data_IF_112154806593
#
_entry.id   IF_112154806593
#
_cell.length_a   1.000
_cell.length_b   1.000
_cell.length_c   1.000
_cell.angle_alpha   90.00
_cell.angle_beta   90.00
_cell.angle_gamma   90.00
#
_symmetry.space_group_name_H-M   'P 1'
#
loop_
_entity.id
_entity.type
_entity.pdbx_description
1 polymer ?
#
# COMPACT_ATOMS: atom_id res chain seq x y z
N UNK A 1 -9.66 -4.00 14.05
CA UNK A 1 -8.91 -3.28 13.60
C UNK A 1 -8.97 -2.74 12.11
N UNK A 2 -10.07 -3.59 11.57
CA UNK A 2 -10.37 -3.96 10.16
C UNK A 2 -12.00 -2.96 10.02
N UNK A 3 -12.46 -3.09 10.75
CA UNK A 3 -13.83 -2.37 10.60
C UNK A 3 -13.80 -1.35 10.21
N UNK A 4 -13.04 -0.47 11.45
CA UNK A 4 -12.92 1.09 11.12
C UNK A 4 -12.04 1.36 9.39
N UNK A 5 -11.56 0.69 9.01
CA UNK A 5 -11.08 1.04 7.63
C UNK A 5 -11.84 0.90 6.73
N UNK A 6 -13.32 -0.22 7.05
CA UNK A 6 -14.07 -0.06 5.92
C UNK A 6 -15.37 1.16 6.33
N UNK A 7 -15.31 1.34 7.07
CA UNK A 7 -16.23 2.37 6.96
C UNK A 7 -15.66 3.82 6.56
N UNK A 8 -14.43 4.13 6.67
CA UNK A 8 -13.46 5.16 5.84
C UNK A 8 -13.35 5.00 4.48
N UNK A 9 -13.70 3.70 3.93
CA UNK A 9 -13.97 3.07 2.66
C UNK A 9 -15.25 3.29 2.12
N UNK A 10 -16.41 3.59 3.12
CA UNK A 10 -17.62 3.74 2.86
C UNK A 10 -17.62 5.62 2.47
N UNK A 11 -16.97 5.95 3.62
CA UNK A 11 -16.87 7.67 3.88
C UNK A 11 -15.94 8.51 3.04
N UNK A 12 -15.69 7.26 1.79
CA UNK A 12 -14.57 8.07 0.74
C UNK A 12 -13.23 8.47 1.16
N UNK A 13 -12.70 8.38 2.71
CA UNK A 13 -11.83 8.44 2.77
C UNK A 13 -10.61 7.86 2.67
N UNK A 14 -10.91 6.78 2.47
CA UNK A 14 -9.79 5.34 1.69
C UNK A 14 -10.70 4.86 0.56
N UNK A 15 -9.74 4.02 -0.13
CA UNK A 15 -9.92 3.23 -1.49
C UNK A 15 -9.96 1.96 -0.99
N UNK A 16 -10.54 0.73 -1.58
CA UNK A 16 -10.24 -0.65 -1.15
C UNK A 16 -8.76 -1.10 -1.88
N UNK A 17 -8.09 -0.10 -3.16
CA UNK A 17 -7.21 -0.04 -3.64
C UNK A 17 -6.54 0.89 -3.44
N UNK A 18 -4.62 0.69 -2.84
CA UNK A 18 -4.07 2.23 -3.04
C UNK A 18 -3.29 1.90 -2.39
N UNK A 19 -2.00 2.78 -2.23
CA UNK A 19 -1.05 2.80 -1.29
C UNK A 19 -1.20 2.84 -0.12
N UNK A 20 -0.13 2.59 0.85
CA UNK A 20 -0.80 2.39 1.96
C UNK A 20 -0.59 3.78 3.02
N UNK A 21 -1.56 3.92 4.10
CA UNK A 21 -1.69 5.13 4.55
C UNK A 21 -0.69 5.22 5.40
N UNK A 22 0.33 6.78 5.53
CA UNK A 22 0.91 7.14 6.26
C UNK A 22 0.97 7.72 6.82
N UNK A 23 1.79 7.77 8.31
CA UNK A 23 1.46 8.51 9.06
C UNK A 23 2.02 9.91 9.11
N UNK A 24 1.24 10.64 9.55
CA UNK A 24 1.29 12.43 9.06
C UNK A 24 3.34 12.90 9.83
N UNK A 25 3.67 12.17 10.32
CA UNK A 25 5.06 12.45 10.81
C UNK A 25 6.02 12.20 9.77
N UNK A 26 6.02 10.89 8.70
CA UNK A 26 6.11 10.38 7.86
C UNK A 26 5.85 10.88 6.41
N UNK A 27 4.47 11.34 6.35
CA UNK A 27 4.68 12.43 5.09
C UNK A 27 5.27 13.68 4.64
N UNK A 28 5.33 14.50 6.35
CA UNK A 28 5.89 15.53 6.54
C UNK A 28 7.53 15.31 5.99
N UNK A 29 8.02 14.47 5.88
CA UNK A 29 9.41 14.01 5.80
C UNK A 29 9.53 13.42 4.39
N UNK A 30 8.49 13.45 3.32
CA UNK A 30 8.25 12.79 2.30
C UNK A 30 9.25 13.64 0.66
N UNK A 31 10.40 13.27 0.15
CA UNK A 31 10.63 13.90 -0.94
C UNK A 31 9.60 14.36 -1.86
N UNK A 32 9.91 14.91 -2.75
CA UNK A 32 8.80 15.43 -3.98
C UNK A 32 8.39 14.11 -4.72
N UNK A 33 9.17 13.33 -4.80
CA UNK A 33 8.61 12.12 -5.10
C UNK A 33 8.41 11.38 -4.50
N UNK A 34 8.19 10.70 -3.24
CA UNK A 34 7.09 10.38 -2.48
C UNK A 34 6.50 10.84 -1.73
N UNK A 35 6.07 12.26 -2.17
CA UNK A 35 4.83 12.92 -2.13
C UNK A 35 3.73 12.59 -3.56
N UNK A 36 3.96 12.06 -4.50
CA UNK A 36 3.32 11.39 -5.49
C UNK A 36 2.29 10.13 -5.79
N UNK A 37 2.31 9.39 -3.98
CA UNK A 37 1.59 9.12 -3.38
C UNK A 37 0.86 8.90 -2.78
N UNK A 38 0.35 10.76 -2.64
CA UNK A 38 -1.03 11.21 -1.92
C UNK A 38 -1.34 11.35 -3.52
N UNK A 39 -1.45 11.38 -4.46
CA UNK A 39 -2.28 11.75 -5.59
C UNK A 39 -3.34 11.02 -5.73
N UNK A 40 -3.51 9.67 -4.97
CA UNK A 40 -4.49 8.62 -4.94
C UNK A 40 -4.97 8.33 -3.33
N UNK A 41 -6.05 8.00 -3.21
CA UNK A 41 -6.54 7.97 -1.86
C UNK A 41 -5.54 6.56 -1.45
N UNK A 42 -5.70 6.74 -0.12
CA UNK A 42 -4.81 5.33 0.53
C UNK A 42 -5.90 4.12 0.64
N UNK A 43 -5.35 2.92 0.39
CA UNK A 43 -5.71 1.67 0.38
C UNK A 43 -5.60 0.86 1.60
N UNK A 44 -6.78 -0.36 1.57
CA UNK A 44 -6.64 -1.12 2.51
C UNK A 44 -5.54 -2.60 2.17
N UNK A 45 -5.46 -2.57 0.67
CA UNK A 45 -4.64 -3.31 0.01
C UNK A 45 -3.95 -2.61 -0.86
N UNK A 46 -2.76 -3.07 -1.39
CA UNK A 46 -2.40 -2.14 -2.88
C UNK A 46 -0.99 -2.81 -3.51
N UNK A 47 -0.47 -2.30 -4.44
CA UNK A 47 0.30 -2.76 -5.48
C UNK A 47 1.61 -3.80 -4.56
N UNK A 48 2.18 -2.39 -3.94
CA UNK A 48 3.45 -2.70 -3.31
C UNK A 48 3.07 -3.80 -1.85
N UNK A 49 1.59 -4.12 -1.54
CA UNK A 49 1.31 -5.45 -0.81
C UNK A 49 0.83 -6.79 -1.19
N UNK A 50 0.96 -6.81 -2.59
CA UNK A 50 0.79 -8.01 -3.37
C UNK A 50 1.78 -7.93 -3.86
N UNK A 51 3.17 -7.52 -3.76
CA UNK A 51 4.14 -7.82 -4.45
C UNK A 51 5.61 -8.55 -3.31
N UNK A 52 5.20 -7.86 -2.20
CA UNK A 52 5.72 -8.49 -0.84
C UNK A 52 5.62 -7.52 0.24
N UNK A 53 4.02 -6.89 0.47
CA UNK A 53 4.13 -6.25 2.10
C UNK A 53 5.33 -5.44 2.89
N UNK A 54 5.35 -6.44 3.54
CA UNK A 54 6.74 -5.60 4.48
C UNK A 54 8.43 -6.10 4.54
N UNK A 55 8.44 -7.17 3.68
CA UNK A 55 9.50 -7.18 3.15
C UNK A 55 10.68 -6.49 2.58
N UNK A 56 9.57 -6.17 1.47
CA UNK A 56 9.69 -4.60 0.70
C UNK A 56 11.00 -4.01 1.49
N UNK A 57 12.35 -3.61 1.47
CA UNK A 57 12.62 -2.14 1.81
C UNK A 57 11.82 -1.22 1.38
N UNK A 58 11.72 -0.07 1.79
CA UNK A 58 11.51 1.25 1.83
C UNK A 58 11.39 2.06 0.33
N UNK A 59 12.70 2.29 -0.45
CA UNK A 59 12.69 2.76 -1.41
C UNK A 59 11.45 1.72 -2.39
N UNK A 60 11.92 0.40 -2.74
CA UNK A 60 11.33 -0.44 -3.79
C UNK A 60 9.62 -0.49 -3.43
N UNK A 61 8.80 -0.21 -1.92
CA UNK A 61 7.45 0.27 -1.94
C UNK A 61 7.23 1.11 -2.24
N UNK A 62 8.24 2.41 -2.31
CA UNK A 62 7.62 3.75 -2.93
C UNK A 62 7.36 3.85 -4.25
N UNK A 63 8.45 2.94 -5.01
CA UNK A 63 8.48 2.59 -6.52
C UNK A 63 7.01 2.05 -6.80
N UNK A 64 6.97 1.33 -6.13
CA UNK A 64 5.84 0.03 -6.50
C UNK A 64 4.24 0.94 -6.43
N UNK A 65 4.57 1.59 -5.45
CA UNK A 65 3.13 2.54 -5.07
C UNK A 65 3.16 3.53 -6.40
N UNK A 66 4.45 4.53 -6.70
CA UNK A 66 4.21 5.46 -7.62
C UNK A 66 4.02 4.74 -9.19
N UNK A 67 4.81 3.67 -9.47
CA UNK A 67 3.61 2.52 -10.36
C UNK A 67 2.21 2.64 -10.56
N UNK A 68 1.85 1.94 -9.56
CA UNK A 68 0.35 2.08 -9.00
C UNK A 68 -0.11 3.17 -9.31
N UNK A 69 -0.03 4.41 -8.97
CA UNK A 69 -0.72 5.47 -9.15
C UNK A 69 -0.38 6.34 -10.52
N UNK A 70 0.45 5.91 -11.32
CA UNK A 70 0.35 6.15 -12.68
C UNK A 70 -0.42 5.04 -13.45
N UNK A 71 -1.02 3.82 -13.11
CA UNK A 71 -1.08 2.93 -13.86
C UNK A 71 -2.57 2.62 -13.33
N UNK A 72 -3.30 3.34 -12.46
CA UNK A 72 -4.21 3.14 -11.41
C UNK A 72 -5.52 2.82 -12.83
N UNK A 73 -6.41 1.62 -12.77
CA UNK A 73 -7.34 1.28 -13.45
C UNK A 73 -7.89 0.08 -12.51
N UNK A 74 -9.11 0.32 -13.19
CA UNK A 74 -10.08 -0.86 -12.71
C UNK A 74 -9.84 -1.83 -12.75
N UNK A 75 -9.63 -2.48 -13.73
CA UNK A 75 -8.62 -3.84 -14.43
C UNK A 75 -7.65 -4.25 -13.41
N UNK A 76 -6.76 -3.03 -12.89
CA UNK A 76 -5.13 -3.14 -12.20
C UNK A 76 -5.86 -3.60 -10.30
N UNK A 77 -7.13 -2.54 -10.18
CA UNK A 77 -7.59 -2.91 -8.77
C UNK A 77 -8.40 -4.19 -8.62
N UNK A 78 -9.00 -4.87 -9.71
CA UNK A 78 -9.21 -6.46 -9.40
C UNK A 78 -8.49 -6.97 -9.62
N UNK A 79 -7.58 -7.15 -9.86
CA UNK A 79 -6.51 -7.96 -10.38
C UNK A 79 -5.52 -7.77 -8.69
N UNK A 80 -5.52 -6.58 -7.79
CA UNK A 80 -4.50 -6.69 -6.62
C UNK A 80 -5.48 -7.36 -5.36
N UNK A 81 -6.97 -7.26 -5.48
CA UNK A 81 -7.81 -7.85 -4.90
C UNK A 81 -8.15 -9.36 -4.90
N UNK A 82 -7.47 -9.77 -6.22
CA UNK A 82 -7.57 -11.09 -6.41
C UNK A 82 -5.99 -11.89 -6.29
N UNK A 83 -5.03 -11.00 -5.98
CA UNK A 83 -3.94 -11.30 -5.56
C UNK A 83 -4.14 -11.45 -3.80
N UNK A 84 -4.67 -10.44 -3.40
CA UNK A 84 -4.89 -10.46 -1.69
C UNK A 84 -5.60 -11.18 -1.46
N UNK A 85 -6.85 -11.64 -2.12
CA UNK A 85 -7.43 -12.66 -1.50
C UNK A 85 -6.42 -14.10 -1.61
N UNK A 86 -6.31 -13.95 -2.64
CA UNK A 86 -5.11 -15.70 -3.20
C UNK A 86 -4.11 -15.70 -1.63
N UNK A 87 -3.45 -14.57 -1.27
CA UNK A 87 -2.14 -14.72 0.02
C UNK A 87 -3.44 -14.87 1.11
N UNK A 88 -4.44 -14.72 1.28
CA UNK A 88 -5.29 -14.59 2.87
C UNK A 88 -5.61 -16.19 2.60
N UNK A 89 -6.14 -16.44 1.37
CA UNK A 89 -6.19 -18.12 1.56
C UNK A 89 -5.32 -19.11 1.53
N UNK A 90 -4.45 -19.20 1.39
CA UNK A 90 -3.21 -19.76 0.95
C UNK A 90 -1.96 -19.37 2.31
N UNK A 91 -2.66 -18.79 2.95
CA UNK A 91 -1.53 -18.22 4.20
C UNK A 91 -0.20 -17.46 4.09
N UNK A 92 0.38 -17.70 2.70
CA UNK A 92 1.57 -16.59 2.05
C UNK A 92 1.65 -15.79 2.46
N UNK A 93 2.74 -15.43 3.11
CA UNK A 93 3.24 -13.99 3.83
C UNK A 93 2.30 -13.81 4.93
N UNK A 94 1.77 -14.69 5.94
CA UNK A 94 1.75 -14.79 7.66
C UNK A 94 3.61 -14.66 8.21
N UNK A 95 3.90 -13.78 8.15
CA UNK A 95 5.03 -13.27 8.82
C UNK A 95 6.18 -14.56 9.69
N UNK A 96 7.28 -14.66 9.26
CA UNK A 96 8.65 -14.86 10.01
C UNK A 96 9.72 -14.26 9.50
N UNK A 97 10.00 -13.17 9.04
CA UNK A 97 11.27 -12.56 9.12
C UNK A 97 11.27 -11.05 9.27
N UNK A 98 12.58 -10.29 8.68
CA UNK A 98 13.00 -8.87 8.90
C UNK A 98 12.22 -8.18 7.94
N UNK A 99 11.42 -7.17 8.76
CA UNK A 99 10.91 -6.19 8.09
C UNK A 99 11.45 -5.26 7.42
N UNK A 100 11.48 -4.60 5.98
CA UNK A 100 12.18 -3.81 5.48
C UNK A 100 11.38 -2.27 5.47
N UNK A 101 11.20 -2.04 6.93
CA UNK A 101 10.76 -0.47 7.31
C UNK A 101 11.50 0.69 6.67
N UNK A 102 10.88 1.62 6.97
CA UNK A 102 10.94 2.72 6.31
C UNK A 102 12.20 3.23 7.74
N UNK A 103 13.21 4.24 6.94
CA UNK A 103 14.65 4.99 7.73
C UNK A 103 14.55 6.28 7.25
N UNK A 104 15.20 6.81 8.58
CA UNK A 104 15.91 8.50 7.84
C UNK A 104 16.65 8.32 6.88
N UNK A 105 16.01 9.14 6.12
CA UNK A 105 17.65 9.11 5.02
C UNK A 105 16.96 8.22 3.98
N UNK A 106 16.37 7.44 3.73
CA UNK A 106 16.20 6.26 2.28
C UNK A 106 15.22 6.39 1.76
#
# INVERSE_FOLDING_TARGET
DELPNLVNVLQGEMALVGPRPTVQVQVNRYSELQRGRLKVRPGTTGWAQVHGRATLPWHERIELDLWYVEHASLRLDIRVLVLTARMVLTGHGLYRGETGGWRPGA
#
